data_IF_567032290154
#
_entry.id   IF_567032290154
#
_cell.length_a   1.000
_cell.length_b   1.000
_cell.length_c   1.000
_cell.angle_alpha   90.00
_cell.angle_beta   90.00
_cell.angle_gamma   90.00
#
_symmetry.space_group_name_H-M   'P 1'
#
loop_
_entity.id
_entity.type
_entity.pdbx_description
1 polymer ?
#
# COMPACT_ATOMS: atom_id res chain seq x y z
N UNK A 1 51.30 -14.50 26.82
CA UNK A 1 52.45 -14.89 25.86
C UNK A 1 52.44 -16.00 25.95
N UNK A 2 52.51 -17.08 25.07
CA UNK A 2 52.57 -18.66 24.54
C UNK A 2 51.46 -19.34 24.62
N UNK A 3 50.48 -19.42 24.27
CA UNK A 3 49.80 -21.00 24.00
C UNK A 3 49.24 -20.76 22.52
N UNK A 4 49.36 -19.44 21.77
CA UNK A 4 48.66 -19.16 20.37
C UNK A 4 49.55 -19.47 19.19
N UNK A 5 50.45 -20.63 18.66
CA UNK A 5 51.39 -20.70 18.11
C UNK A 5 50.77 -22.09 16.86
N UNK A 6 50.61 -21.78 15.76
CA UNK A 6 50.04 -23.19 14.69
C UNK A 6 49.26 -23.28 14.81
N UNK A 7 47.61 -23.05 14.45
CA UNK A 7 46.49 -23.37 13.63
C UNK A 7 46.80 -23.16 12.55
N UNK A 8 46.69 -24.86 11.80
CA UNK A 8 47.22 -24.78 10.21
C UNK A 8 45.54 -24.27 9.84
N UNK A 9 46.12 -23.37 8.68
CA UNK A 9 44.75 -22.89 7.78
C UNK A 9 43.85 -23.21 8.07
N UNK A 10 43.48 -24.52 7.53
CA UNK A 10 42.02 -25.56 8.18
C UNK A 10 41.71 -25.57 9.01
N UNK A 11 42.38 -25.37 10.20
CA UNK A 11 41.51 -25.04 11.60
C UNK A 11 41.11 -23.97 11.74
N UNK A 12 41.68 -23.01 11.77
CA UNK A 12 41.18 -21.49 11.54
C UNK A 12 39.97 -21.40 10.90
N UNK A 13 39.68 -21.95 9.75
CA UNK A 13 38.46 -22.13 8.19
C UNK A 13 37.31 -22.85 9.01
N UNK A 14 37.69 -23.88 9.89
CA UNK A 14 36.80 -24.40 10.71
C UNK A 14 36.22 -24.44 12.22
N UNK A 15 37.10 -23.66 12.78
CA UNK A 15 37.05 -22.39 13.95
C UNK A 15 36.14 -21.57 13.43
N UNK A 16 36.12 -21.03 12.22
CA UNK A 16 35.12 -19.78 11.82
C UNK A 16 33.61 -20.29 11.44
N UNK A 17 33.55 -21.43 10.99
CA UNK A 17 32.57 -22.04 10.09
C UNK A 17 31.47 -22.61 11.03
N UNK A 18 32.34 -23.11 12.25
CA UNK A 18 31.79 -23.47 13.64
C UNK A 18 31.47 -22.49 14.29
N UNK A 19 32.41 -21.56 14.21
CA UNK A 19 31.76 -19.90 15.00
C UNK A 19 30.21 -19.46 14.08
N UNK A 20 30.09 -19.60 13.07
CA UNK A 20 29.12 -18.80 12.15
C UNK A 20 28.01 -19.97 11.84
N UNK A 21 28.37 -21.08 12.03
CA UNK A 21 26.99 -22.06 12.06
C UNK A 21 26.53 -22.11 13.62
N UNK A 22 27.08 -21.68 14.70
CA UNK A 22 26.95 -21.34 16.40
C UNK A 22 26.56 -20.38 16.61
N UNK A 23 26.92 -18.80 16.36
CA UNK A 23 25.80 -18.00 15.91
C UNK A 23 24.52 -18.23 15.05
N UNK A 24 24.67 -19.16 13.82
CA UNK A 24 23.14 -18.94 13.35
C UNK A 24 22.32 -19.96 14.32
N UNK A 25 22.80 -20.61 14.67
CA UNK A 25 22.27 -21.75 15.26
C UNK A 25 22.06 -21.06 16.81
N UNK A 26 22.99 -20.10 17.17
CA UNK A 26 22.24 -19.17 18.73
C UNK A 26 20.73 -18.46 18.31
N UNK A 27 21.60 -17.78 17.52
CA UNK A 27 20.26 -16.48 16.60
C UNK A 27 19.14 -17.16 16.31
N UNK A 28 18.65 -18.48 15.37
CA UNK A 28 17.72 -19.24 15.43
C UNK A 28 16.98 -19.51 16.55
N UNK A 29 17.99 -20.38 17.44
CA UNK A 29 17.38 -21.01 18.57
C UNK A 29 16.90 -19.29 20.06
N UNK A 30 17.62 -18.61 20.03
CA UNK A 30 17.51 -17.06 20.48
C UNK A 30 15.80 -16.56 19.54
N UNK A 31 15.80 -16.44 18.41
CA UNK A 31 14.82 -16.26 17.96
C UNK A 31 13.70 -17.26 18.27
N UNK A 32 13.66 -18.26 17.88
CA UNK A 32 12.76 -19.75 18.71
C UNK A 32 12.11 -19.36 19.89
N UNK A 33 13.10 -18.72 20.76
CA UNK A 33 12.80 -18.41 22.25
C UNK A 33 12.27 -17.04 22.51
N UNK A 34 13.04 -16.30 21.69
CA UNK A 34 12.18 -14.85 21.83
C UNK A 34 10.44 -14.99 21.32
N UNK A 35 10.08 -15.74 20.40
CA UNK A 35 9.28 -15.57 20.06
C UNK A 35 8.10 -16.17 20.44
N UNK A 36 8.49 -17.40 21.09
CA UNK A 36 7.97 -18.17 22.22
C UNK A 36 7.58 -17.41 23.42
N UNK A 37 8.36 -16.23 23.96
CA UNK A 37 8.33 -15.45 24.93
C UNK A 37 7.77 -14.53 24.79
N UNK A 38 7.38 -13.28 22.87
CA UNK A 38 6.61 -12.53 22.79
C UNK A 38 5.26 -13.27 22.98
N UNK A 39 4.97 -14.54 22.76
CA UNK A 39 3.49 -15.18 22.64
C UNK A 39 3.27 -15.28 24.18
N UNK A 40 3.92 -14.57 25.22
CA UNK A 40 3.46 -14.52 26.98
C UNK A 40 3.73 -12.92 27.51
N UNK A 41 4.29 -12.00 26.48
CA UNK A 41 4.29 -10.56 26.30
C UNK A 41 4.42 -9.42 25.37
N UNK A 42 3.53 -8.70 25.35
CA UNK A 42 3.45 -7.78 24.41
C UNK A 42 4.22 -6.55 23.86
N UNK A 43 5.30 -6.79 24.85
CA UNK A 43 6.30 -5.86 24.73
C UNK A 43 7.65 -6.00 24.58
N UNK A 44 7.95 -6.10 22.99
CA UNK A 44 9.01 -5.61 22.27
C UNK A 44 9.42 -5.24 21.42
N UNK A 45 9.37 -4.04 21.37
CA UNK A 45 10.37 -3.15 20.06
C UNK A 45 12.28 -3.52 20.00
N UNK A 46 12.58 -4.09 21.54
CA UNK A 46 13.79 -4.31 21.37
C UNK A 46 14.71 -5.53 21.04
N UNK A 47 13.55 -6.65 20.86
CA UNK A 47 13.77 -7.69 20.07
C UNK A 47 13.60 -7.43 18.70
N UNK A 48 12.35 -6.80 17.97
CA UNK A 48 12.72 -6.45 16.59
C UNK A 48 14.36 -5.64 16.62
N UNK A 49 14.40 -4.83 17.23
CA UNK A 49 15.63 -3.71 16.69
C UNK A 49 16.36 -5.02 16.67
N UNK A 50 16.57 -6.02 17.66
CA UNK A 50 18.05 -6.46 18.05
C UNK A 50 18.26 -7.57 16.76
N UNK A 51 17.07 -8.59 16.64
CA UNK A 51 16.98 -9.30 15.36
C UNK A 51 17.41 -8.77 13.90
N UNK A 52 17.37 -7.13 14.16
CA UNK A 52 17.25 -6.65 12.27
C UNK A 52 19.11 -5.97 12.87
N UNK A 53 19.32 -5.55 13.84
CA UNK A 53 20.72 -5.35 14.35
C UNK A 53 21.48 -6.39 14.04
N UNK A 54 21.46 -7.76 14.31
CA UNK A 54 21.66 -8.72 14.06
C UNK A 54 21.96 -9.20 12.76
N UNK A 55 20.97 -8.99 11.77
CA UNK A 55 20.89 -9.41 10.42
C UNK A 55 21.37 -8.45 9.98
N UNK A 56 21.60 -6.81 10.40
CA UNK A 56 22.50 -5.75 9.53
C UNK A 56 23.88 -6.11 9.82
N UNK A 57 24.12 -6.18 10.96
CA UNK A 57 25.61 -6.85 11.64
C UNK A 57 26.12 -8.16 10.39
N UNK A 58 25.37 -9.06 10.57
CA UNK A 58 25.83 -10.34 9.79
C UNK A 58 25.91 -9.93 8.26
N UNK A 59 25.20 -8.92 7.97
CA UNK A 59 25.28 -8.55 5.94
C UNK A 59 26.57 -7.22 6.47
N UNK A 60 26.89 -6.72 7.46
CA UNK A 60 27.85 -5.71 7.25
C UNK A 60 29.46 -6.57 7.55
N UNK A 61 29.52 -7.63 8.75
CA UNK A 61 30.47 -8.52 8.52
C UNK A 61 30.49 -9.75 7.23
N UNK A 62 29.63 -9.90 6.44
CA UNK A 62 29.96 -10.37 5.36
C UNK A 62 30.39 -9.54 4.12
N UNK A 63 29.94 -8.50 4.16
CA UNK A 63 30.37 -7.13 3.78
C UNK A 63 32.08 -6.82 3.81
N UNK A 64 32.26 -6.83 4.66
CA UNK A 64 33.82 -6.25 5.27
C UNK A 64 34.60 -7.78 5.10
N UNK A 65 34.38 -8.69 5.25
CA UNK A 65 34.70 -9.93 5.09
C UNK A 65 35.29 -9.70 3.26
N UNK A 66 34.24 -9.67 2.79
CA UNK A 66 34.14 -9.31 0.73
C UNK A 66 34.97 -8.43 0.33
N UNK A 67 35.39 -7.41 1.53
CA UNK A 67 36.49 -6.52 0.66
C UNK A 67 37.83 -6.70 1.75
N UNK A 68 37.88 -7.40 2.40
CA UNK A 68 39.23 -7.76 3.47
C UNK A 68 40.04 -8.76 2.95
N UNK A 69 39.68 -9.43 2.39
CA UNK A 69 40.69 -10.78 1.93
C UNK A 69 40.85 -11.08 0.66
N UNK A 70 41.90 -10.73 -0.19
CA UNK A 70 42.44 -10.93 -1.51
C UNK A 70 43.24 -12.07 -1.75
N UNK A 71 43.54 -13.07 -1.04
CA UNK A 71 44.19 -14.60 -1.15
C UNK A 71 43.59 -15.56 -1.07
N UNK A 72 42.68 -15.86 -0.39
CA UNK A 72 42.05 -17.63 -0.26
C UNK A 72 40.67 -17.77 -1.19
N UNK A 73 40.44 -18.11 -2.47
CA UNK A 73 38.83 -18.29 -3.15
C UNK A 73 38.10 -19.17 -3.12
N UNK A 74 38.61 -20.28 -2.06
CA UNK A 74 38.02 -21.40 -2.44
C UNK A 74 37.16 -21.84 -0.68
N UNK A 75 37.75 -21.75 0.46
CA UNK A 75 37.29 -21.26 1.60
C UNK A 75 36.74 -20.30 1.99
N UNK A 76 36.34 -19.07 0.93
CA UNK A 76 35.80 -17.99 1.19
C UNK A 76 34.21 -18.20 0.67
N UNK A 77 34.29 -18.85 -0.56
CA UNK A 77 32.98 -18.86 -1.32
C UNK A 77 32.07 -19.93 -0.27
N UNK A 78 32.39 -20.67 0.19
CA UNK A 78 31.82 -21.53 1.40
C UNK A 78 30.88 -20.82 2.78
N UNK A 79 31.94 -19.80 3.39
CA UNK A 79 31.66 -18.91 4.43
C UNK A 79 30.36 -17.88 3.56
N UNK A 80 30.78 -17.42 2.83
CA UNK A 80 29.85 -16.58 1.79
C UNK A 80 28.23 -17.12 1.44
N UNK A 81 28.72 -18.29 1.17
CA UNK A 81 27.01 -19.36 0.91
C UNK A 81 26.82 -19.73 1.93
N UNK A 82 27.04 -20.25 2.63
CA UNK A 82 26.29 -20.06 4.22
C UNK A 82 25.81 -18.90 5.12
N UNK A 83 26.62 -17.81 4.72
CA UNK A 83 26.11 -17.20 5.13
C UNK A 83 24.55 -16.48 4.35
N UNK A 84 24.67 -16.14 3.10
CA UNK A 84 23.98 -15.67 2.22
C UNK A 84 22.56 -16.66 1.91
N UNK A 85 22.57 -17.89 2.28
CA UNK A 85 21.85 -19.10 2.75
C UNK A 85 21.26 -18.91 3.74
N UNK A 86 22.19 -18.50 4.66
CA UNK A 86 21.29 -18.31 5.90
C UNK A 86 20.36 -16.94 6.24
N UNK A 87 21.23 -16.19 5.20
CA UNK A 87 20.25 -15.04 5.97
C UNK A 87 18.88 -15.18 4.94
N UNK A 88 19.23 -15.55 3.51
CA UNK A 88 17.76 -16.29 2.93
C UNK A 88 16.43 -16.87 3.66
N UNK A 89 17.38 -18.24 4.23
CA UNK A 89 16.46 -19.30 4.92
C UNK A 89 16.10 -18.63 6.23
N UNK A 90 16.46 -17.51 7.12
CA UNK A 90 16.14 -17.04 8.01
C UNK A 90 15.33 -15.82 7.49
N UNK A 91 15.36 -15.14 6.57
CA UNK A 91 14.28 -14.06 6.22
C UNK A 91 13.04 -14.66 5.85
N UNK A 92 12.86 -16.06 4.98
CA UNK A 92 12.00 -17.06 4.46
C UNK A 92 11.41 -17.79 5.99
N UNK A 93 12.07 -18.30 6.84
CA UNK A 93 11.75 -18.74 7.92
C UNK A 93 11.04 -17.40 8.95
N UNK A 94 11.64 -16.52 9.10
CA UNK A 94 10.79 -15.44 10.18
C UNK A 94 9.55 -15.33 9.26
N UNK A 95 9.49 -15.00 7.78
CA UNK A 95 7.84 -14.57 7.03
C UNK A 95 6.90 -16.19 7.35
N UNK A 96 7.73 -17.13 7.60
CA UNK A 96 7.15 -18.53 7.60
C UNK A 96 6.73 -18.30 9.10
N UNK A 97 7.31 -18.51 10.07
CA UNK A 97 7.23 -18.38 11.55
C UNK A 97 6.33 -16.82 12.21
N UNK A 98 6.39 -15.64 11.40
CA UNK A 98 5.88 -15.22 11.18
C UNK A 98 3.61 -14.76 10.38
N UNK A 99 3.90 -16.18 9.56
CA UNK A 99 2.40 -16.28 9.26
C UNK A 99 2.08 -17.54 9.90
N UNK A 100 2.26 -17.73 11.10
CA UNK A 100 1.83 -18.71 12.00
C UNK A 100 1.30 -17.65 13.06
N UNK A 101 -0.38 -18.20 13.34
CA UNK A 101 -1.44 -17.47 13.36
C UNK A 101 -1.21 -17.65 14.68
N UNK A 102 -0.42 -16.11 15.48
CA UNK A 102 -0.73 -15.52 16.88
C UNK A 102 -2.26 -15.81 17.21
N UNK A 103 -2.46 -16.24 18.29
CA UNK A 103 -3.96 -16.68 18.95
C UNK A 103 -5.20 -15.74 18.30
N UNK A 104 -6.06 -16.08 17.86
CA UNK A 104 -7.15 -15.05 17.97
C UNK A 104 -7.71 -14.70 19.14
N UNK A 105 -6.32 -13.46 19.90
CA UNK A 105 -6.62 -12.56 20.31
C UNK A 105 -7.91 -11.63 20.42
N UNK A 106 -8.96 -11.91 20.18
CA UNK A 106 -9.85 -11.37 20.71
C UNK A 106 -10.46 -11.87 21.92
N UNK A 107 -10.13 -10.45 22.67
CA UNK A 107 -10.76 -10.59 23.92
C UNK A 107 -12.39 -9.92 23.74
N UNK A 108 -13.43 -11.09 23.75
CA UNK A 108 -14.52 -10.55 23.88
C UNK A 108 -14.49 -9.91 25.75
N UNK A 109 -14.42 -8.78 25.68
CA UNK A 109 -15.15 -8.20 26.65
C UNK A 109 -16.19 -7.50 26.36
N UNK A 110 -16.79 -7.91 27.55
CA UNK A 110 -19.10 -7.46 27.34
C UNK A 110 -19.63 -7.79 26.06
N UNK A 111 -19.03 -8.74 25.54
CA UNK A 111 -19.67 -9.31 24.25
C UNK A 111 -19.18 -8.63 22.63
N UNK A 112 -18.42 -7.84 22.62
CA UNK A 112 -17.47 -7.12 21.71
C UNK A 112 -16.02 -7.20 21.43
N UNK A 113 -15.73 -7.35 20.21
CA UNK A 113 -14.54 -7.64 19.75
C UNK A 113 -13.92 -6.42 19.77
N UNK A 114 -12.91 -6.24 20.81
CA UNK A 114 -11.67 -5.30 20.58
C UNK A 114 -10.56 -5.79 19.13
N UNK A 115 -10.91 -4.28 18.79
CA UNK A 115 -9.71 -3.97 17.64
C UNK A 115 -8.20 -4.80 17.38
N UNK A 116 -7.83 -5.59 17.04
CA UNK A 116 -6.83 -6.68 16.91
C UNK A 116 -5.59 -5.84 16.77
N UNK A 117 -5.87 -4.67 16.26
CA UNK A 117 -5.13 -3.43 16.00
C UNK A 117 -4.14 -3.08 17.25
N UNK A 118 -5.09 -3.46 18.12
CA UNK A 118 -4.78 -2.60 19.35
C UNK A 118 -3.94 -3.59 20.05
N UNK A 119 -4.30 -4.74 20.43
CA UNK A 119 -3.85 -6.10 20.67
C UNK A 119 -2.58 -6.71 20.72
N UNK A 120 -2.43 -6.68 19.20
CA UNK A 120 -1.57 -7.53 18.49
C UNK A 120 -0.15 -6.94 18.78
N UNK A 121 0.85 -7.85 18.83
CA UNK A 121 2.31 -7.43 18.70
C UNK A 121 2.91 -6.43 17.63
N UNK A 122 4.10 -5.57 18.24
CA UNK A 122 4.28 -4.50 16.95
C UNK A 122 4.60 -5.09 15.14
N UNK A 123 5.36 -6.45 15.75
CA UNK A 123 5.48 -7.38 14.32
C UNK A 123 4.83 -7.55 13.93
N UNK A 124 3.50 -7.89 14.16
CA UNK A 124 2.41 -8.65 13.43
C UNK A 124 1.44 -7.33 12.71
N UNK A 125 1.81 -6.56 13.91
CA UNK A 125 1.52 -4.46 13.19
C UNK A 125 2.11 -4.40 11.94
N UNK A 126 3.30 -4.63 11.38
CA UNK A 126 4.36 -4.34 10.29
C UNK A 126 3.72 -5.33 9.17
N UNK A 127 3.56 -6.72 9.69
CA UNK A 127 3.20 -8.10 8.03
C UNK A 127 1.51 -7.92 8.28
N UNK A 128 0.51 -7.25 9.43
CA UNK A 128 -0.36 -7.23 8.69
C UNK A 128 -1.50 -9.17 9.56
N UNK A 129 -0.34 -9.92 10.14
CA UNK A 129 -0.73 -11.07 10.43
C UNK A 129 -1.68 -11.37 11.12
N UNK A 130 -2.34 -10.13 12.12
CA UNK A 130 -3.62 -9.92 12.66
C UNK A 130 -4.91 -10.15 11.96
N UNK A 131 -4.84 -10.01 10.46
CA UNK A 131 -5.95 -9.98 9.44
C UNK A 131 -6.24 -10.89 9.24
N UNK A 132 -5.22 -11.78 9.47
CA UNK A 132 -5.06 -13.49 8.92
C UNK A 132 -6.24 -14.10 9.18
N UNK A 133 -6.16 -14.59 10.90
CA UNK A 133 -7.44 -14.96 10.93
C UNK A 133 -9.02 -14.87 10.71
N UNK A 134 -9.25 -13.41 10.29
CA UNK A 134 -10.64 -12.91 9.82
C UNK A 134 -10.78 -13.69 8.23
N UNK A 135 -9.70 -13.71 7.22
CA UNK A 135 -9.63 -13.60 6.22
C UNK A 135 -9.81 -15.62 6.30
N UNK A 136 -9.08 -16.03 7.09
CA UNK A 136 -9.46 -17.69 6.84
C UNK A 136 -10.76 -18.03 7.18
N UNK A 137 -11.25 -17.48 8.22
CA UNK A 137 -12.98 -17.55 9.02
C UNK A 137 -13.88 -17.11 7.80
N UNK A 138 -13.44 -16.07 6.50
CA UNK A 138 -14.62 -16.11 5.36
C UNK A 138 -14.28 -17.06 5.19
N UNK A 139 -13.48 -17.70 4.32
CA UNK A 139 -12.93 -18.94 3.29
C UNK A 139 -13.79 -20.18 4.03
N UNK A 140 -14.51 -19.98 5.23
CA UNK A 140 -15.32 -21.35 5.43
C UNK A 140 -16.37 -21.17 5.92
N UNK A 141 -16.92 -19.40 6.76
CA UNK A 141 -18.10 -19.02 6.87
C UNK A 141 -18.27 -17.48 6.11
N UNK A 142 -19.23 -16.65 6.01
CA UNK A 142 -19.85 -15.47 5.18
C UNK A 142 -19.53 -15.12 6.21
N UNK A 143 -18.49 -13.91 6.58
CA UNK A 143 -18.21 -12.88 7.62
C UNK A 143 -19.38 -11.92 8.00
N UNK A 144 -20.09 -11.92 9.10
CA UNK A 144 -21.49 -11.08 9.37
C UNK A 144 -20.50 -9.92 10.11
N UNK A 145 -21.69 -8.77 10.32
CA UNK A 145 -21.35 -7.38 11.24
C UNK A 145 -20.97 -7.91 12.57
N UNK A 146 -21.56 -8.85 12.87
CA UNK A 146 -20.95 -9.24 14.37
C UNK A 146 -19.21 -9.68 14.39
N UNK A 147 -18.82 -10.42 13.69
CA UNK A 147 -17.52 -10.85 13.20
C UNK A 147 -16.49 -9.76 12.90
N UNK A 148 -16.83 -8.58 12.32
CA UNK A 148 -16.16 -7.77 12.24
C UNK A 148 -15.63 -6.69 13.84
N UNK A 149 -14.34 -6.39 14.20
CA UNK A 149 -14.02 -5.79 15.04
C UNK A 149 -14.34 -4.49 15.11
N UNK A 150 -14.24 -3.74 16.51
CA UNK A 150 -14.33 -2.50 16.62
C UNK A 150 -13.06 -1.74 16.28
N UNK A 151 -13.38 -0.25 15.90
CA UNK A 151 -12.77 0.25 15.04
C UNK A 151 -11.12 0.57 15.95
N UNK A 152 -9.59 0.55 15.83
CA UNK A 152 -8.41 1.06 16.64
C UNK A 152 -8.84 2.39 17.75
N UNK A 153 -8.69 2.46 19.24
CA UNK A 153 -8.61 3.66 19.82
C UNK A 153 -7.32 4.84 19.03
N UNK A 154 -6.40 4.58 18.29
CA UNK A 154 -6.20 6.00 17.42
C UNK A 154 -6.73 6.42 16.52
N UNK A 155 -8.21 5.42 16.11
CA UNK A 155 -9.26 5.92 15.30
C UNK A 155 -10.73 6.33 15.75
N UNK A 156 -10.61 6.43 16.95
CA UNK A 156 -11.66 6.55 17.55
C UNK A 156 -12.47 7.89 17.31
N UNK A 157 -13.60 7.29 16.81
CA UNK A 157 -14.48 8.73 15.93
C UNK A 157 -14.74 9.86 16.85
N UNK A 158 -15.33 9.42 18.16
CA UNK A 158 -15.50 10.67 19.17
C UNK A 158 -14.67 11.22 19.33
N UNK A 159 -13.22 11.02 19.71
CA UNK A 159 -12.11 11.99 19.84
C UNK A 159 -11.74 12.60 18.67
N UNK A 160 -11.45 12.11 17.41
CA UNK A 160 -11.15 12.74 16.11
C UNK A 160 -12.24 13.70 16.19
N UNK A 161 -13.49 13.69 16.16
CA UNK A 161 -14.21 14.41 15.69
C UNK A 161 -14.28 16.12 16.78
N UNK A 162 -14.26 15.44 18.39
CA UNK A 162 -13.98 16.79 19.53
C UNK A 162 -12.59 17.24 19.00
N UNK A 163 -11.65 16.88 18.74
CA UNK A 163 -10.07 17.36 18.20
C UNK A 163 -10.50 18.59 17.25
N UNK A 164 -11.39 17.63 16.25
CA UNK A 164 -11.76 18.60 14.77
C UNK A 164 -12.70 19.62 15.07
N UNK A 165 -13.60 19.64 15.82
CA UNK A 165 -14.27 20.36 16.45
C UNK A 165 -14.06 21.59 16.77
N UNK A 166 -12.80 21.23 17.88
CA UNK A 166 -12.32 22.29 19.01
C UNK A 166 -11.26 22.63 17.85
N UNK A 167 -10.80 22.62 17.01
CA UNK A 167 -9.78 23.47 16.24
C UNK A 167 -10.67 24.09 14.82
N UNK A 168 -11.47 23.55 14.52
CA UNK A 168 -12.96 24.43 13.88
C UNK A 168 -13.38 25.84 14.35
N UNK A 169 -13.79 25.99 15.60
CA UNK A 169 -13.91 26.71 16.83
C UNK A 169 -13.09 27.56 16.85
N UNK A 170 -12.04 27.15 16.86
CA UNK A 170 -10.01 28.22 17.01
C UNK A 170 -10.49 29.01 16.27
N UNK A 171 -10.61 28.31 14.81
CA UNK A 171 -10.14 29.21 13.54
C UNK A 171 -11.38 30.21 13.24
N UNK A 172 -13.27 29.49 13.40
CA UNK A 172 -14.22 30.31 13.36
C UNK A 172 -13.96 31.79 13.73
N UNK A 173 -13.68 31.29 15.41
CA UNK A 173 -13.77 32.45 16.25
C UNK A 173 -12.19 33.56 15.69
N UNK A 174 -11.44 33.20 15.71
CA UNK A 174 -10.21 33.82 14.89
C UNK A 174 -10.07 35.01 13.61
N UNK A 175 -10.88 33.76 13.13
CA UNK A 175 -11.45 34.80 11.33
C UNK A 175 -12.50 35.51 11.92
N UNK A 176 -13.71 35.32 12.59
CA UNK A 176 -14.40 36.50 13.15
C UNK A 176 -13.76 37.66 13.41
N UNK A 177 -12.73 37.51 14.56
CA UNK A 177 -12.18 38.69 15.14
C UNK A 177 -11.34 39.66 13.46
N UNK A 178 -10.80 38.87 12.78
CA UNK A 178 -9.90 38.69 11.30
C UNK A 178 -10.66 39.57 10.41
N UNK A 179 -11.82 39.80 10.40
CA UNK A 179 -13.08 39.83 9.30
C UNK A 179 -12.98 39.36 8.32
N UNK A 180 -12.40 37.50 8.28
CA UNK A 180 -11.89 37.09 6.97
C UNK A 180 -13.12 35.50 7.18
N UNK A 181 -12.90 35.00 6.04
CA UNK A 181 -13.98 33.74 5.78
C UNK A 181 -13.16 32.54 6.54
N UNK A 182 -12.98 31.96 7.61
CA UNK A 182 -12.97 30.73 7.83
C UNK A 182 -12.06 29.68 6.97
N UNK A 183 -10.97 29.49 7.66
CA UNK A 183 -10.31 28.60 6.54
C UNK A 183 -10.47 27.13 6.96
N UNK A 184 -11.03 26.13 5.97
CA UNK A 184 -11.28 24.43 6.33
C UNK A 184 -9.41 24.37 6.02
N UNK A 185 -9.18 24.45 5.03
CA UNK A 185 -7.42 23.94 4.62
C UNK A 185 -6.58 24.12 5.74
N UNK A 186 -6.56 24.76 6.45
CA UNK A 186 -5.78 25.25 7.97
C UNK A 186 -6.12 24.62 9.14
N UNK A 187 -7.16 24.11 8.78
CA UNK A 187 -8.10 23.62 10.06
C UNK A 187 -7.50 22.15 9.71
N UNK A 188 -7.64 21.32 8.56
CA UNK A 188 -7.17 20.59 7.90
C UNK A 188 -5.28 20.35 8.28
N UNK A 189 -4.92 20.91 7.92
CA UNK A 189 -3.58 20.89 7.82
C UNK A 189 -3.20 21.05 9.20
N UNK A 190 -3.67 21.44 10.31
CA UNK A 190 -3.44 21.44 11.45
C UNK A 190 -3.80 19.89 12.15
N UNK A 191 -5.13 19.90 11.97
CA UNK A 191 -5.22 18.26 12.64
C UNK A 191 -4.97 17.18 12.08
N UNK A 192 -4.42 17.19 10.67
CA UNK A 192 -3.75 16.02 10.26
C UNK A 192 -2.73 15.99 9.38
N UNK A 193 -1.89 17.51 9.32
CA UNK A 193 -0.55 17.01 8.85
C UNK A 193 -0.23 16.65 9.57
N UNK A 194 0.34 16.28 10.78
CA UNK A 194 1.21 15.69 11.56
C UNK A 194 1.62 14.04 11.01
N UNK A 195 0.11 13.72 10.71
CA UNK A 195 0.22 12.34 10.53
C UNK A 195 0.48 11.71 8.92
N UNK A 196 0.42 12.64 8.44
CA UNK A 196 0.74 12.71 6.97
C UNK A 196 2.07 13.30 6.88
N UNK A 197 2.57 13.71 7.76
CA UNK A 197 4.34 14.09 7.60
C UNK A 197 4.69 12.92 8.26
N UNK A 198 4.02 11.91 9.15
CA UNK A 198 4.91 10.98 9.32
C UNK A 198 4.70 9.86 8.28
N UNK A 199 4.25 9.89 7.51
CA UNK A 199 4.06 8.76 6.19
C UNK A 199 5.40 9.05 5.09
N UNK A 200 5.92 10.26 4.97
CA UNK A 200 6.96 11.17 4.35
C UNK A 200 8.24 9.98 4.43
N UNK A 201 8.97 10.23 5.97
CA UNK A 201 9.86 9.19 5.99
C UNK A 201 9.85 8.04 5.35
N UNK A 202 8.68 7.29 5.76
CA UNK A 202 8.57 5.83 5.48
C UNK A 202 8.26 5.78 4.17
N UNK A 203 7.52 6.75 3.38
CA UNK A 203 7.74 6.77 1.79
C UNK A 203 8.84 6.62 1.16
N UNK A 204 9.70 7.62 1.66
CA UNK A 204 11.38 7.97 1.36
C UNK A 204 11.98 6.64 1.92
N UNK A 205 11.45 5.43 2.51
CA UNK A 205 12.51 4.45 2.83
C UNK A 205 12.15 2.96 2.04
N UNK A 206 10.69 3.38 1.75
CA UNK A 206 10.30 2.53 0.68
C UNK A 206 10.71 2.72 -0.76
N UNK A 207 11.11 3.83 -1.26
CA UNK A 207 11.54 3.93 -2.25
C UNK A 207 13.00 3.72 -3.06
N UNK A 208 13.37 4.55 -1.30
CA UNK A 208 15.16 3.75 -1.46
C UNK A 208 15.22 2.09 -1.81
N UNK A 209 14.05 1.53 -1.26
CA UNK A 209 14.27 0.14 -1.46
C UNK A 209 14.15 -0.21 -3.10
N UNK A 210 12.82 0.53 -3.50
CA UNK A 210 12.89 0.40 -5.02
C UNK A 210 14.20 0.21 -5.88
N UNK A 211 14.95 1.27 -5.53
CA UNK A 211 15.62 1.76 -6.07
C UNK A 211 17.05 1.12 -6.23
N UNK A 212 17.01 0.32 -5.07
CA UNK A 212 18.37 -0.27 -4.66
C UNK A 212 18.40 -1.62 -5.71
N UNK A 213 16.78 -2.28 -5.78
CA UNK A 213 16.79 -3.33 -6.34
C UNK A 213 17.86 -3.40 -7.61
N UNK A 214 17.06 -2.48 -8.61
CA UNK A 214 18.39 -2.40 -9.90
C UNK A 214 20.12 -2.90 -10.03
N UNK A 215 20.05 -1.81 -8.54
CA UNK A 215 21.73 -1.85 -8.22
C UNK A 215 22.38 -2.91 -7.88
N UNK A 216 21.54 -3.90 -7.17
CA UNK A 216 21.76 -5.19 -6.91
C UNK A 216 21.83 -6.06 -7.67
N UNK A 217 20.85 -6.34 -8.74
CA UNK A 217 20.98 -7.01 -10.08
C UNK A 217 21.79 -6.88 -10.96
N UNK A 218 22.70 -5.36 -11.16
CA UNK A 218 23.84 -5.33 -11.89
C UNK A 218 25.02 -5.80 -11.15
N UNK A 219 24.92 -5.51 -9.73
CA UNK A 219 25.94 -6.75 -9.31
C UNK A 219 26.12 -8.27 -9.59
N UNK A 220 24.53 -8.77 -9.70
CA UNK A 220 24.44 -10.50 -10.18
C UNK A 220 25.29 -10.31 -11.93
N UNK A 221 24.54 -9.43 -12.06
CA UNK A 221 24.86 -10.04 -13.60
C UNK A 221 26.51 -9.78 -13.65
N UNK A 222 26.91 -8.83 -13.09
CA UNK A 222 28.59 -8.77 -13.26
C UNK A 222 29.73 -10.18 -13.02
N UNK A 223 28.97 -10.80 -11.78
CA UNK A 223 29.80 -11.55 -11.36
C UNK A 223 28.78 -12.96 -11.91
N UNK A 224 27.77 -12.77 -12.40
CA UNK A 224 27.84 -14.12 -13.76
C UNK A 224 28.68 -13.59 -14.72
N UNK A 225 28.90 -12.73 -15.59
CA UNK A 225 29.90 -12.71 -16.42
C UNK A 225 31.19 -12.94 -16.44
N UNK A 226 31.97 -12.47 -15.10
CA UNK A 226 33.46 -12.89 -14.98
C UNK A 226 33.79 -14.29 -15.19
N UNK A 227 33.00 -15.30 -15.39
CA UNK A 227 33.07 -16.75 -15.55
C UNK A 227 33.04 -17.98 -14.85
N UNK A 228 33.45 -17.56 -13.43
CA UNK A 228 33.51 -18.50 -12.57
C UNK A 228 32.63 -17.53 -11.16
N UNK A 229 31.37 -18.22 -11.43
CA UNK A 229 30.40 -17.35 -10.17
C UNK A 229 30.74 -18.30 -9.07
N UNK A 230 31.28 -17.39 -8.18
CA UNK A 230 31.75 -18.13 -6.54
C UNK A 230 30.01 -17.99 -6.18
N UNK A 231 29.77 -19.64 -5.78
CA UNK A 231 28.70 -19.65 -5.18
C UNK A 231 27.85 -18.97 -4.38
N UNK A 232 28.79 -18.72 -3.84
CA UNK A 232 28.86 -17.93 -2.04
C UNK A 232 28.33 -16.21 -2.57
N UNK A 233 29.35 -15.62 -3.42
CA UNK A 233 28.93 -14.45 -4.10
C UNK A 233 27.38 -14.19 -4.39
N UNK A 234 27.41 -15.05 -5.02
CA UNK A 234 25.70 -15.46 -5.83
C UNK A 234 24.44 -15.50 -4.96
N UNK A 235 24.80 -16.56 -4.00
CA UNK A 235 23.51 -16.28 -2.94
C UNK A 235 23.81 -15.28 -2.10
N UNK A 236 24.94 -14.74 -1.51
CA UNK A 236 24.67 -13.51 -1.18
C UNK A 236 23.73 -11.95 -1.42
N UNK A 237 24.33 -11.78 -2.43
CA UNK A 237 23.77 -11.03 -3.80
C UNK A 237 21.90 -11.11 -3.62
N UNK A 238 21.85 -12.98 -3.75
CA UNK A 238 20.10 -13.00 -4.19
C UNK A 238 19.87 -13.23 -2.69
N UNK A 239 20.15 -13.10 -1.81
CA UNK A 239 19.93 -12.80 -0.39
C UNK A 239 19.06 -11.04 -0.56
N UNK A 240 20.51 -10.38 -0.66
CA UNK A 240 20.39 -9.21 -0.32
C UNK A 240 19.55 -8.36 -1.43
N UNK A 241 19.00 -9.07 -2.52
CA UNK A 241 17.95 -8.53 -3.46
C UNK A 241 16.77 -9.48 -2.87
N UNK A 242 16.50 -10.54 -2.48
CA UNK A 242 15.12 -10.63 -1.32
C UNK A 242 14.76 -9.94 -0.43
N UNK A 243 16.04 -9.11 0.29
CA UNK A 243 16.10 -8.23 1.59
C UNK A 243 15.31 -7.05 1.19
N UNK A 244 16.00 -6.37 0.29
CA UNK A 244 15.27 -5.01 -0.68
C UNK A 244 13.89 -5.37 -1.22
N UNK A 245 14.04 -6.48 -1.92
CA UNK A 245 12.12 -6.68 -2.16
C UNK A 245 11.42 -6.91 -0.56
N UNK A 246 11.11 -7.40 0.41
CA UNK A 246 11.08 -7.49 1.63
C UNK A 246 11.12 -5.73 2.29
N UNK A 247 12.19 -5.02 2.26
CA UNK A 247 12.01 -4.08 2.79
C UNK A 247 11.29 -3.07 2.28
N UNK A 248 11.26 -2.87 0.95
CA UNK A 248 10.39 -1.96 0.20
C UNK A 248 8.62 -2.19 0.45
N UNK A 249 8.37 -3.40 0.34
CA UNK A 249 7.04 -4.01 0.84
C UNK A 249 6.61 -3.52 1.99
N UNK A 250 7.26 -3.45 3.19
CA UNK A 250 7.11 -3.52 4.52
C UNK A 250 6.85 -1.79 4.93
N UNK A 251 8.01 -1.23 3.74
CA UNK A 251 7.82 0.17 4.39
C UNK A 251 6.58 0.89 3.63
N UNK A 252 5.92 1.06 2.06
CA UNK A 252 5.22 1.12 1.42
C UNK A 252 4.01 0.79 2.12
N UNK A 253 3.81 -0.61 2.36
CA UNK A 253 2.34 -0.93 3.05
C UNK A 253 2.29 -0.48 4.55
N UNK A 254 3.35 0.16 4.74
CA UNK A 254 2.98 0.93 6.13
C UNK A 254 2.57 2.02 5.90
N UNK A 255 3.53 2.89 5.21
CA UNK A 255 3.32 4.26 4.27
C UNK A 255 2.04 4.41 4.08
N UNK A 256 1.34 3.53 3.40
CA UNK A 256 -0.32 3.19 2.81
C UNK A 256 -1.39 2.75 4.03
N UNK A 257 -0.80 2.34 4.52
CA UNK A 257 -1.88 1.83 6.21
C UNK A 257 -1.60 3.27 6.92
N UNK A 258 -1.06 4.19 6.66
CA UNK A 258 -1.50 5.37 7.81
C UNK A 258 -1.55 6.42 6.67
N UNK A 259 -1.39 6.86 5.48
CA UNK A 259 -2.10 7.33 4.42
C UNK A 259 -3.64 6.76 4.39
N UNK A 260 -4.16 5.45 4.80
CA UNK A 260 -5.96 4.95 4.74
C UNK A 260 -6.36 5.46 6.18
N UNK A 261 -5.92 5.17 7.24
CA UNK A 261 -6.42 5.80 8.10
C UNK A 261 -6.55 7.32 8.23
N UNK A 262 -5.60 7.97 7.64
CA UNK A 262 -5.87 9.40 7.44
C UNK A 262 -7.03 9.63 6.74
N UNK A 263 -7.53 9.17 5.46
CA UNK A 263 -8.57 9.19 4.52
C UNK A 263 -10.16 8.71 5.39
N UNK A 264 -9.85 7.29 6.40
CA UNK A 264 -10.87 7.50 7.07
C UNK A 264 -11.46 8.28 8.04
N UNK A 265 -10.13 8.80 8.78
CA UNK A 265 -10.72 9.58 9.90
C UNK A 265 -10.80 11.27 9.39
N UNK A 266 -10.14 11.60 8.40
CA UNK A 266 -10.69 12.72 7.32
C UNK A 266 -11.75 12.61 6.82
N UNK A 267 -12.81 11.70 6.28
CA UNK A 267 -14.12 11.51 5.49
C UNK A 267 -14.76 11.74 6.74
N UNK A 268 -14.71 10.74 8.06
CA UNK A 268 -15.81 11.05 8.94
C UNK A 268 -15.58 12.19 9.95
N UNK A 269 -14.75 12.70 10.07
CA UNK A 269 -14.99 14.25 10.46
C UNK A 269 -15.12 15.04 10.36
N UNK A 270 -15.30 14.85 8.60
CA UNK A 270 -16.19 16.00 7.61
C UNK A 270 -17.89 15.68 7.31
N UNK A 271 -18.07 14.17 7.57
CA UNK A 271 -19.34 13.87 7.32
C UNK A 271 -19.76 14.37 8.87
N UNK A 272 -19.67 13.96 10.20
CA UNK A 272 -20.06 14.48 11.38
C UNK A 272 -20.00 16.05 11.30
N UNK A 273 -19.09 16.71 11.23
CA UNK A 273 -19.17 18.05 11.05
C UNK A 273 -20.51 18.61 9.68
N UNK A 274 -20.75 18.44 8.97
CA UNK A 274 -21.94 18.64 7.96
C UNK A 274 -23.05 18.31 8.56
N UNK A 275 -22.46 16.90 9.21
CA UNK A 275 -24.61 16.25 9.70
C UNK A 275 -25.02 17.48 10.76
N UNK A 276 -23.72 17.55 11.91
CA UNK A 276 -23.86 18.52 13.01
C UNK A 276 -24.48 19.85 12.45
N UNK A 277 -23.65 20.21 11.34
CA UNK A 277 -24.23 21.54 10.83
C UNK A 277 -25.87 22.01 10.19
N UNK A 278 -25.86 20.44 9.51
CA UNK A 278 -27.34 20.48 8.80
C UNK A 278 -28.69 20.62 9.82
N UNK A 279 -28.17 19.66 11.26
CA UNK A 279 -29.26 19.49 12.30
C UNK A 279 -29.64 21.15 12.58
N UNK A 280 -28.56 22.29 12.37
CA UNK A 280 -28.61 23.40 12.87
C UNK A 280 -28.66 24.74 11.84
N UNK A 281 -29.33 24.41 10.75
CA UNK A 281 -29.74 25.22 9.99
C UNK A 281 -30.65 26.18 9.68
N UNK A 282 -30.88 27.33 9.42
CA UNK A 282 -31.86 28.59 9.79
C UNK A 282 -32.84 27.70 8.32
N UNK A 283 -33.72 27.14 8.58
CA UNK A 283 -34.95 27.74 7.63
C UNK A 283 -34.81 28.29 5.87
N UNK A 284 -34.22 29.50 6.28
CA UNK A 284 -33.49 30.22 4.75
C UNK A 284 -32.39 29.71 4.16
N UNK A 285 -31.69 29.00 5.36
CA UNK A 285 -30.00 28.49 4.47
C UNK A 285 -31.02 27.14 3.88
N UNK A 286 -31.84 26.03 4.54
CA UNK A 286 -32.68 25.24 3.77
C UNK A 286 -33.33 25.25 3.11
N UNK A 287 -33.51 26.60 2.24
CA UNK A 287 -34.27 26.79 0.67
C UNK A 287 -33.33 27.34 -0.02
N UNK A 288 -31.94 27.59 0.22
CA UNK A 288 -30.87 27.76 -0.48
C UNK A 288 -30.18 25.99 -0.93
N UNK A 289 -29.98 25.43 0.07
CA UNK A 289 -29.56 24.20 0.28
C UNK A 289 -29.88 23.49 0.73
N UNK A 290 -30.67 22.60 -0.17
CA UNK A 290 -31.74 21.34 -0.42
C UNK A 290 -31.00 20.40 0.63
N UNK A 291 -31.70 19.45 1.17
CA UNK A 291 -31.14 18.54 1.95
C UNK A 291 -31.04 17.26 0.83
N UNK A 292 -31.17 17.32 0.07
CA UNK A 292 -30.78 16.40 -0.79
C UNK A 292 -29.29 16.64 -1.41
N UNK A 293 -29.14 17.75 -1.85
CA UNK A 293 -27.19 18.50 -2.49
C UNK A 293 -26.62 18.06 -0.91
N UNK A 294 -26.85 18.34 0.46
CA UNK A 294 -26.63 17.49 1.48
C UNK A 294 -26.11 16.40 1.53
N UNK A 295 -26.89 16.27 1.90
CA UNK A 295 -26.54 14.60 1.72
C UNK A 295 -25.70 13.98 0.19
N UNK A 296 -25.69 14.71 -0.70
CA UNK A 296 -24.64 14.36 -1.79
C UNK A 296 -23.70 14.46 -1.49
N UNK A 297 -23.12 16.09 -1.23
CA UNK A 297 -21.99 16.20 -0.82
C UNK A 297 -21.75 14.87 0.59
N UNK A 298 -22.39 14.95 1.72
CA UNK A 298 -21.96 14.50 2.35
C UNK A 298 -21.41 12.66 2.26
N UNK A 299 -22.07 11.79 1.21
CA UNK A 299 -22.26 10.81 0.84
C UNK A 299 -21.04 10.44 -0.40
N UNK A 300 -20.85 10.96 -1.25
CA UNK A 300 -20.15 11.34 -2.40
C UNK A 300 -18.86 12.07 -2.14
N UNK A 301 -19.29 13.42 -2.27
CA UNK A 301 -17.85 14.50 -2.65
C UNK A 301 -16.87 14.13 -1.35
N UNK A 302 -17.19 14.32 0.15
CA UNK A 302 -16.70 14.14 0.95
C UNK A 302 -15.30 12.52 0.74
N UNK A 303 -16.23 11.44 0.64
CA UNK A 303 -15.09 10.46 0.69
C UNK A 303 -14.97 10.52 -0.92
N UNK A 304 -15.01 11.02 -1.98
CA UNK A 304 -13.97 11.09 -3.08
C UNK A 304 -12.89 12.27 -2.56
N UNK A 305 -12.98 13.32 -2.12
CA UNK A 305 -12.04 14.33 -1.75
C UNK A 305 -10.66 13.57 -0.45
N UNK A 306 -11.36 12.68 0.26
CA UNK A 306 -10.79 12.10 1.16
C UNK A 306 -9.75 11.09 0.84
N UNK A 307 -10.02 10.33 -0.61
CA UNK A 307 -9.83 9.56 -1.21
C UNK A 307 -8.18 10.42 -2.33
N UNK A 308 -9.17 11.07 -2.84
CA UNK A 308 -7.93 11.88 -3.60
C UNK A 308 -6.84 12.64 -3.49
N UNK A 309 -7.34 13.02 -2.18
CA UNK A 309 -6.00 14.31 -1.07
C UNK A 309 -4.96 13.57 -1.00
N UNK A 310 -4.46 11.98 -0.49
CA UNK A 310 -3.15 11.64 -0.34
C UNK A 310 -2.76 11.00 -1.73
N UNK A 311 -3.54 10.55 -2.52
CA UNK A 311 -2.90 10.28 -3.99
C UNK A 311 -2.60 10.77 -4.43
N UNK A 312 -2.53 12.07 -4.78
CA UNK A 312 -2.39 13.91 -4.95
C UNK A 312 -1.42 13.89 -4.62
N UNK A 313 -1.42 14.24 -3.56
CA UNK A 313 -0.03 14.83 -3.13
C UNK A 313 1.31 13.52 -2.92
N UNK A 314 0.93 12.01 -2.48
CA UNK A 314 2.05 11.12 -2.75
C UNK A 314 1.94 10.56 -3.84
N UNK A 315 1.30 10.39 -4.42
CA UNK A 315 1.24 9.68 -5.95
C UNK A 315 2.04 10.81 -6.72
N UNK A 316 2.26 12.01 -7.22
CA UNK A 316 2.49 12.97 -7.82
C UNK A 316 4.22 12.53 -7.51
N UNK A 317 4.44 12.58 -5.92
CA UNK A 317 5.83 12.38 -5.54
C UNK A 317 6.30 11.39 -5.98
N UNK A 318 5.77 10.27 -6.25
CA UNK A 318 5.96 8.81 -6.14
C UNK A 318 6.35 8.80 -7.74
N UNK A 319 5.41 9.47 -8.62
CA UNK A 319 5.57 9.82 -9.98
C UNK A 319 7.08 10.21 -10.08
N UNK A 320 6.71 11.35 -9.85
CA UNK A 320 8.11 12.11 -10.35
C UNK A 320 9.15 11.23 -9.49
N UNK A 321 9.50 10.96 -8.30
CA UNK A 321 10.30 10.15 -7.95
C UNK A 321 10.76 9.43 -8.78
N UNK A 322 10.12 8.56 -9.52
CA UNK A 322 10.36 7.27 -10.38
C UNK A 322 10.70 7.64 -11.75
N UNK A 323 10.44 8.70 -12.21
CA UNK A 323 10.11 9.17 -13.39
C UNK A 323 11.52 9.98 -13.24
N UNK A 324 12.60 10.57 -12.53
CA UNK A 324 13.51 11.24 -12.36
C UNK A 324 14.92 10.21 -12.23
N UNK A 325 14.29 9.07 -11.16
CA UNK A 325 15.67 8.07 -10.19
C UNK A 325 15.71 7.16 -10.79
N UNK A 326 14.48 6.55 -11.63
CA UNK A 326 14.67 5.09 -12.30
C UNK A 326 15.72 5.64 -13.63
N UNK A 327 14.90 6.40 -14.34
CA UNK A 327 16.10 6.39 -15.91
C UNK A 327 17.31 6.96 -15.20
N UNK A 328 17.96 7.73 -14.20
CA UNK A 328 19.04 7.64 -13.71
C UNK A 328 19.84 6.48 -13.82
N UNK A 329 19.47 5.34 -12.78
CA UNK A 329 20.07 4.16 -12.37
C UNK A 329 19.84 3.74 -13.76
N UNK A 330 19.34 3.50 -14.90
CA UNK A 330 18.82 2.92 -15.89
C UNK A 330 19.99 3.21 -16.93
N UNK A 331 20.49 4.88 -16.92
CA UNK A 331 21.58 5.28 -17.96
C UNK A 331 22.66 4.40 -17.19
N UNK A 332 22.80 4.18 -15.25
CA UNK A 332 24.01 4.38 -15.33
C UNK A 332 24.12 2.59 -15.16
N UNK A 333 23.46 1.68 -15.58
CA UNK A 333 23.27 0.83 -16.05
C UNK A 333 23.67 0.28 -17.75
N UNK A 334 23.20 0.78 -18.55
CA UNK A 334 23.32 0.50 -19.98
C UNK A 334 24.21 1.69 -20.48
N UNK A 335 24.11 2.62 -19.81
CA UNK A 335 24.91 3.71 -20.56
C UNK A 335 23.66 4.65 -21.38
N UNK A 336 24.73 5.24 -22.72
CA UNK A 336 24.21 5.92 -23.99
C UNK A 336 22.61 4.92 -24.86
N UNK A 337 22.98 3.43 -24.66
CA UNK A 337 21.27 3.08 -25.01
C UNK A 337 20.47 3.09 -24.83
N UNK A 338 19.61 3.66 -23.48
CA UNK A 338 18.84 3.68 -22.71
C UNK A 338 17.82 5.31 -23.42
N UNK A 339 19.11 6.08 -24.21
CA UNK A 339 18.34 7.02 -25.00
C UNK A 339 17.41 6.81 -26.17
N UNK A 340 17.64 5.69 -26.15
CA UNK A 340 16.66 4.92 -27.69
C UNK A 340 15.57 4.63 -27.04
N UNK A 341 15.32 4.09 -25.94
CA UNK A 341 13.81 3.25 -24.83
C UNK A 341 13.66 4.50 -24.54
N UNK A 342 14.21 5.84 -24.12
CA UNK A 342 13.35 7.49 -23.78
C UNK A 342 13.04 8.13 -25.13
N UNK A 343 13.40 7.42 -26.66
CA UNK A 343 12.36 8.58 -28.17
C UNK A 343 11.38 7.70 -27.99
N UNK A 344 11.35 6.07 -28.14
CA UNK A 344 10.49 4.92 -27.68
C UNK A 344 9.43 5.67 -26.87
N UNK A 345 9.82 6.08 -25.76
CA UNK A 345 8.22 6.02 -24.12
C UNK A 345 7.94 7.30 -25.22
N UNK A 346 8.80 8.51 -25.29
CA UNK A 346 7.97 9.75 -25.99
C UNK A 346 7.12 9.64 -27.10
N UNK A 347 7.31 8.85 -27.81
CA UNK A 347 6.58 8.74 -28.88
C UNK A 347 5.10 7.61 -28.49
N UNK A 348 5.28 6.44 -27.84
CA UNK A 348 4.07 5.69 -27.28
C UNK A 348 3.42 6.34 -26.50
N UNK A 349 3.91 7.16 -25.46
CA UNK A 349 3.02 7.95 -24.49
C UNK A 349 2.16 8.74 -24.87
N UNK A 350 2.25 9.45 -25.84
CA UNK A 350 0.78 10.15 -26.16
C UNK A 350 0.05 9.90 -26.86
N UNK A 351 0.37 8.40 -28.08
CA UNK A 351 -0.35 7.36 -28.62
C UNK A 351 -1.50 6.89 -27.48
N UNK A 352 -1.00 6.42 -26.34
CA UNK A 352 -1.64 5.98 -25.27
C UNK A 352 -2.26 6.64 -24.64
N UNK A 353 -2.00 8.35 -24.84
CA UNK A 353 -3.09 9.27 -24.20
C UNK A 353 -4.06 9.31 -24.99
N UNK A 354 -3.89 9.73 -26.51
CA UNK A 354 -4.92 9.44 -27.05
C UNK A 354 -5.63 8.81 -27.23
N UNK A 355 -5.43 7.10 -27.53
CA UNK A 355 -6.39 6.58 -27.09
C UNK A 355 -7.21 6.18 -25.88
N UNK A 356 -6.70 6.60 -24.49
CA UNK A 356 -7.05 6.67 -23.71
C UNK A 356 -8.77 7.84 -23.54
N UNK A 357 -7.98 9.14 -24.34
CA UNK A 357 -9.24 10.16 -24.17
C UNK A 357 -10.25 9.73 -25.20
N UNK A 358 -10.05 8.93 -26.55
CA UNK A 358 -10.79 8.34 -27.25
C UNK A 358 -11.70 7.13 -26.76
N UNK A 359 -10.86 6.34 -25.97
CA UNK A 359 -11.72 5.12 -24.90
C UNK A 359 -12.54 6.41 -23.90
N UNK A 360 -12.06 6.90 -23.40
CA UNK A 360 -12.87 8.13 -22.67
C UNK A 360 -14.27 8.59 -23.01
N UNK A 361 -14.30 9.09 -24.31
CA UNK A 361 -15.65 9.82 -24.73
C UNK A 361 -16.54 8.48 -24.91
N UNK A 362 -16.14 7.20 -25.74
CA UNK A 362 -16.79 6.41 -25.73
C UNK A 362 -17.74 5.75 -24.54
N UNK A 363 -16.76 5.71 -23.83
CA UNK A 363 -17.29 5.30 -22.38
C UNK A 363 -18.55 6.43 -21.80
N UNK A 364 -18.57 7.40 -22.04
CA UNK A 364 -19.15 8.74 -21.79
C UNK A 364 -20.09 8.75 -22.31
N UNK A 365 -20.26 8.27 -23.79
CA UNK A 365 -21.78 8.28 -24.91
C UNK A 365 -22.24 7.11 -24.31
N UNK A 366 -21.30 5.55 -24.28
CA UNK A 366 -22.18 4.79 -23.71
C UNK A 366 -22.96 4.61 -22.27
N UNK A 367 -22.14 5.09 -21.57
CA UNK A 367 -23.40 5.28 -20.09
C UNK A 367 -24.42 6.53 -20.70
N UNK A 368 -24.16 7.67 -21.26
CA UNK A 368 -25.37 8.46 -21.69
C UNK A 368 -26.23 7.25 -21.93
N UNK A 369 -26.36 6.49 -23.06
CA UNK A 369 -27.40 5.62 -23.83
C UNK A 369 -27.64 4.67 -22.68
N UNK A 370 -27.05 4.07 -21.94
CA UNK A 370 -26.96 3.33 -20.83
C UNK A 370 -28.09 3.63 -19.74
N UNK A 371 -27.46 4.86 -19.32
CA UNK A 371 -28.74 6.25 -18.52
C UNK A 371 -30.15 6.46 -19.26
N UNK A 372 -29.98 6.55 -20.34
CA UNK A 372 -31.46 6.70 -21.12
C UNK A 372 -32.31 5.13 -21.41
N UNK A 373 -31.97 4.59 -21.00
CA UNK A 373 -32.41 3.03 -21.19
C UNK A 373 -32.97 2.31 -19.95
N UNK A 374 -31.94 2.99 -18.91
CA UNK A 374 -32.69 2.56 -17.37
C UNK A 374 -33.56 3.16 -17.12
N UNK A 375 -33.46 4.91 -17.63
CA UNK A 375 -34.66 5.89 -17.28
C UNK A 375 -36.21 5.42 -18.13
N UNK A 376 -36.21 5.03 -19.32
CA UNK A 376 -37.38 4.44 -20.04
C UNK A 376 -37.64 3.23 -19.44
N UNK A 377 -37.07 2.07 -18.76
CA UNK A 377 -37.05 0.94 -18.00
C UNK A 377 -37.81 1.06 -17.02
N UNK A 378 -37.72 2.02 -16.32
CA UNK A 378 -38.27 2.50 -14.60
C UNK A 378 -39.19 2.94 -15.13
N UNK A 379 -39.90 4.35 -15.91
CA UNK A 379 -41.04 4.29 -16.81
C UNK A 379 -41.63 3.80 -17.01
N UNK A 380 -41.51 2.61 -17.90
CA UNK A 380 -42.23 1.78 -17.54
C UNK A 380 -42.75 0.74 -17.03
N UNK A 381 -42.09 0.39 -15.52
CA UNK A 381 -42.10 -0.41 -15.00
C UNK A 381 -43.14 0.58 -13.37
N UNK A 382 -42.54 1.55 -13.37
CA UNK A 382 -43.48 2.54 -12.39
C UNK A 382 -45.29 2.81 -13.11
N UNK A 383 -45.20 3.03 -14.60
CA UNK A 383 -46.76 2.53 -15.29
C UNK A 383 -47.00 1.48 -15.63
N UNK A 384 -46.36 -0.07 -15.21
CA UNK A 384 -46.87 -0.64 -14.92
C UNK A 384 -48.68 -1.44 -15.19
N UNK A 385 -49.23 -0.55 -14.14
CA UNK A 385 -50.53 -1.22 -14.16
C UNK A 385 -51.02 -0.41 -15.21
N UNK A 386 -51.11 0.06 -15.70
CA UNK A 386 -51.72 1.31 -17.07
C UNK A 386 -51.51 0.12 -18.01
N UNK A 387 -50.09 -0.08 -18.36
CA UNK A 387 -49.37 -1.13 -19.54
C UNK A 387 -50.22 -2.18 -19.56
N UNK A 388 -50.79 -2.76 -18.36
CA UNK A 388 -51.52 -4.29 -18.18
C UNK A 388 -53.10 -3.87 -19.03
N UNK A 389 -53.24 -2.61 -18.38
CA UNK A 389 -54.99 -2.53 -18.38
C UNK A 389 -54.72 -2.04 -20.13
N UNK A 390 -54.57 -1.35 -20.62
CA UNK A 390 -54.48 -0.83 -21.87
C UNK A 390 -53.91 -1.83 -22.87
N UNK A 391 -53.20 -3.06 -22.74
CA UNK A 391 -52.39 -3.89 -23.44
C UNK A 391 -51.92 -3.40 -24.05
N UNK A 392 -50.58 -2.59 -24.40
CA UNK A 392 -49.88 -2.00 -24.63
C UNK A 392 -48.55 -2.28 -24.61
N UNK A 393 -48.34 -3.84 -24.17
CA UNK A 393 -47.36 -4.29 -23.48
C UNK A 393 -45.66 -4.59 -25.28
N UNK A 394 -46.25 -4.97 -26.11
CA UNK A 394 -46.02 -5.04 -27.13
C UNK A 394 -45.38 -3.53 -27.43
N UNK A 395 -45.88 -2.34 -27.33
CA UNK A 395 -45.06 -0.33 -27.34
C UNK A 395 -44.40 -0.53 -26.76
N UNK A 396 -44.25 -0.89 -25.44
CA UNK A 396 -43.32 -0.88 -24.26
C UNK A 396 -42.30 -1.23 -24.78
N UNK A 397 -42.33 -2.57 -25.22
CA UNK A 397 -41.33 -3.36 -25.16
C UNK A 397 -40.52 -2.82 -25.96
N UNK A 398 -40.91 -2.48 -27.45
CA UNK A 398 -40.42 -1.76 -28.64
C UNK A 398 -39.76 -0.70 -28.13
N UNK A 399 -40.05 0.15 -27.44
CA UNK A 399 -39.45 1.56 -27.02
C UNK A 399 -38.60 0.72 -26.17
N UNK A 400 -38.43 -0.15 -25.36
CA UNK A 400 -36.80 -0.55 -24.99
C UNK A 400 -35.81 -0.95 -25.51
N UNK A 401 -36.32 -1.43 -26.69
CA UNK A 401 -35.66 -2.27 -27.57
C UNK A 401 -34.99 -1.48 -28.90
N UNK A 402 -35.60 -0.37 -28.70
CA UNK A 402 -34.84 0.80 -29.57
C UNK A 402 -33.84 1.73 -28.71
N UNK A 403 -33.92 1.76 -27.51
CA UNK A 403 -33.16 2.31 -26.61
C UNK A 403 -31.99 0.99 -26.50
N UNK A 404 -32.06 0.31 -26.02
CA UNK A 404 -30.73 -1.13 -26.24
C UNK A 404 -30.34 -0.67 -27.70
N UNK A 405 -31.16 -0.75 -28.51
CA UNK A 405 -30.15 -0.80 -30.25
C UNK A 405 -29.43 0.12 -30.46
N UNK A 406 -30.04 1.66 -29.74
CA UNK A 406 -29.08 2.83 -29.53
C UNK A 406 -27.78 2.56 -28.61
N UNK A 407 -27.75 1.91 -27.75
CA UNK A 407 -26.80 1.75 -27.07
C UNK A 407 -25.56 0.86 -27.86
N UNK A 408 -26.47 -0.49 -28.17
CA UNK A 408 -25.50 -1.37 -29.01
C UNK A 408 -25.27 -0.65 -30.10
N UNK A 409 -25.11 0.26 -31.11
CA UNK A 409 -24.67 0.63 -32.18
C UNK A 409 -23.38 1.58 -31.61
N UNK A 410 -23.25 2.31 -30.76
CA UNK A 410 -22.50 3.23 -29.76
C UNK A 410 -21.19 1.57 -29.38
N UNK A 411 -22.07 0.52 -29.15
CA UNK A 411 -21.27 0.01 -28.14
C UNK A 411 -19.93 -1.11 -29.92
N UNK A 412 -20.94 -1.12 -30.71
CA UNK A 412 -20.26 -1.66 -31.93
C UNK A 412 -19.75 -0.52 -32.60
N UNK A 413 -19.60 0.22 -32.83
CA UNK A 413 -18.94 1.08 -33.83
C UNK A 413 -17.77 1.38 -32.31
N UNK A 414 -17.39 1.41 -31.39
CA UNK A 414 -16.22 1.52 -30.83
C UNK A 414 -15.70 0.09 -31.06
N UNK A 415 -16.02 -1.09 -31.09
CA UNK A 415 -15.31 -2.50 -31.37
C UNK A 415 -14.52 -2.56 -32.93
N UNK A 416 -15.50 -1.79 -33.77
CA UNK A 416 -15.19 -2.01 -35.30
C UNK A 416 -15.31 -0.91 -35.83
N UNK A 417 -14.67 0.31 -35.52
CA UNK A 417 -13.98 1.37 -35.90
C UNK A 417 -12.10 0.67 -35.94
N UNK A 418 -11.66 0.11 -36.57
CA UNK A 418 -10.39 0.41 -36.80
C UNK A 418 -9.80 1.91 -37.33
N UNK A 419 -9.54 2.93 -36.75
CA UNK A 419 -8.76 3.90 -36.83
C UNK A 419 -8.69 5.19 -37.98
N UNK A 420 -9.75 5.12 -38.92
CA UNK A 420 -10.29 5.50 -39.90
C UNK A 420 -11.35 6.36 -40.21
N UNK A 421 -11.12 7.13 -39.33
CA UNK A 421 -12.24 8.72 -39.57
C UNK A 421 -11.65 10.06 -38.68
N UNK A 422 -10.85 9.92 -39.28
CA UNK A 422 -10.71 11.80 -38.60
C UNK A 422 -11.42 12.99 -39.57
N UNK A 423 -12.29 13.55 -39.58
CA UNK A 423 -13.04 14.46 -39.92
C UNK A 423 -11.86 15.69 -39.81
N UNK A 424 -11.12 16.15 -41.09
CA UNK A 424 -10.40 17.07 -41.50
C UNK A 424 -11.02 18.30 -40.28
#
# INVERSE_FOLDING_TARGET
>A
MRVVSRLRPQELSTARITSSASSIVGGTATLVLAVVLDAREPASNAIFLWVFAYLVMQSADAWSSLHGAREDSSVFASEAVVAGTGISLTAVLLIALLALPSRPAARVDDGVLRSPWDICSPLSRAVFAFTLPLLLKNQKVALEARDVPQIPQLADPDEVNRLFRRRWKAEFNGAHLEHRVPSLLKVLRVSFGLELARAFPLWVLGAAGTQAVPWVLNLIIHELEEGVPSHGNLALLAGLYALGFMWQSLFYKRCWMILATFIGRLSYSLRAAVFHKMLRMSSGARLVHSSGQILNMAASDIPNMAQNMPGSCWGILDVVSNLLLSPFFLYRLVGASFLYGCTIWIVIVPGTMVCSRRLFEVVKRKLACADKRVSVSSEVFESMGMVKLLGCERVMVQRIFEARTEELKVWSNCLLQPAAHRPS
#
